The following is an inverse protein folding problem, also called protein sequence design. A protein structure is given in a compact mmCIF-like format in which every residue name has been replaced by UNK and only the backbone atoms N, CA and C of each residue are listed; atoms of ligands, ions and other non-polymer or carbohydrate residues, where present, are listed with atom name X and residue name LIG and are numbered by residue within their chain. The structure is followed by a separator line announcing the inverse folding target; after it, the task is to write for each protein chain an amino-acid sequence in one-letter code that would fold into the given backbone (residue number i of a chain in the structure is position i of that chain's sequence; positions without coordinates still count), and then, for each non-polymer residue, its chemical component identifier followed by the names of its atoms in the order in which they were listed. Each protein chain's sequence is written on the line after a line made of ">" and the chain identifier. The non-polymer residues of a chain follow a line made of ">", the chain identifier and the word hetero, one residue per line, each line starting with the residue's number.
data_IF_887444226339
#
_entry.id   IF_887444226339
#
_cell.length_a   1.000
_cell.length_b   1.000
_cell.length_c   1.000
_cell.angle_alpha   90.00
_cell.angle_beta   90.00
_cell.angle_gamma   90.00
#
_symmetry.space_group_name_H-M   'P 1'
#
loop_
_entity.id
_entity.type
_entity.pdbx_description
1 polymer ?
#
# COMPACT_ATOMS: atom_id res chain seq x y z
N UNK A 1 22.29 -1.81 0.39
CA UNK A 1 21.30 -2.28 -0.90
C UNK A 1 20.31 -0.77 -0.55
N UNK A 2 19.43 -0.95 -1.40
CA UNK A 2 18.65 0.22 -1.65
C UNK A 2 17.14 -0.17 -2.43
N UNK A 3 16.28 -0.30 -1.28
CA UNK A 3 14.91 -0.86 -2.01
C UNK A 3 13.28 0.17 -1.77
N UNK A 4 12.64 0.18 -2.61
CA UNK A 4 11.86 1.12 -2.68
C UNK A 4 10.11 0.47 -2.00
N UNK A 5 9.84 1.41 -1.00
CA UNK A 5 8.82 0.88 -0.12
C UNK A 5 7.28 0.74 -0.34
N UNK A 6 7.36 1.61 -1.95
CA UNK A 6 6.11 0.96 -2.43
C UNK A 6 5.97 -1.16 -2.80
N UNK A 7 7.04 -1.94 -3.24
CA UNK A 7 7.31 -3.07 -3.41
C UNK A 7 7.20 -3.06 -1.20
N UNK A 8 6.43 -2.70 -0.29
CA UNK A 8 6.43 -2.87 0.72
C UNK A 8 6.79 -4.35 1.47
N UNK A 9 6.10 -5.04 0.70
CA UNK A 9 6.02 -6.81 0.98
C UNK A 9 7.45 -7.57 0.78
N UNK A 10 8.00 -7.51 -0.86
CA UNK A 10 9.09 -7.66 -1.01
C UNK A 10 10.46 -7.14 0.03
N UNK A 11 10.02 -5.57 0.24
CA UNK A 11 11.17 -5.07 1.47
C UNK A 11 11.17 -5.83 2.64
N UNK A 12 10.05 -6.25 3.10
CA UNK A 12 9.85 -6.60 4.33
C UNK A 12 10.53 -8.02 4.28
N UNK A 13 9.85 -8.45 3.33
CA UNK A 13 10.96 -10.58 3.26
C UNK A 13 12.27 -10.28 3.34
N UNK A 14 12.76 -8.61 2.53
CA UNK A 14 14.39 -9.22 2.00
C UNK A 14 14.92 -8.62 3.80
N UNK A 15 14.15 -7.43 4.37
CA UNK A 15 14.96 -7.27 6.00
C UNK A 15 15.02 -8.30 6.76
N UNK A 16 13.78 -9.52 6.55
CA UNK A 16 13.30 -10.60 7.46
C UNK A 16 14.52 -11.81 7.19
N UNK A 17 14.91 -11.64 5.70
CA UNK A 17 15.94 -12.76 5.36
C UNK A 17 17.57 -12.25 5.29
N UNK A 18 17.83 -10.94 5.68
CA UNK A 18 18.94 -10.33 5.97
C UNK A 18 19.17 -10.50 7.64
N UNK A 19 18.15 -10.38 8.53
CA UNK A 19 17.91 -11.09 9.60
C UNK A 19 18.17 -11.80 10.08
N UNK A 20 17.87 -12.74 9.46
CA UNK A 20 18.12 -14.58 9.71
C UNK A 20 19.30 -14.76 9.65
N UNK A 21 20.26 -14.11 8.26
CA UNK A 21 21.63 -14.87 7.88
C UNK A 21 22.71 -13.88 8.05
N UNK A 22 23.71 -14.65 8.51
CA UNK A 22 24.84 -13.40 8.60
C UNK A 22 25.10 -12.39 7.17
N UNK A 23 24.46 -11.85 6.92
CA UNK A 23 24.68 -11.05 5.56
C UNK A 23 25.21 -9.68 6.71
N UNK A 24 26.66 -9.27 5.66
CA UNK A 24 26.93 -8.14 5.97
C UNK A 24 26.17 -6.99 5.02
N UNK A 25 25.44 -6.68 5.24
CA UNK A 25 24.47 -5.86 4.17
C UNK A 25 23.39 -5.06 4.72
N UNK A 26 23.18 -3.76 4.57
CA UNK A 26 22.70 -2.59 5.35
C UNK A 26 21.35 -2.53 4.30
N UNK A 27 19.96 -2.81 4.25
CA UNK A 27 18.78 -2.61 3.73
C UNK A 27 18.16 -1.36 4.26
N UNK A 28 18.46 -0.57 3.06
CA UNK A 28 17.46 0.91 3.00
C UNK A 28 16.07 1.21 2.58
N UNK A 29 15.25 1.30 2.59
CA UNK A 29 13.72 1.52 2.70
C UNK A 29 13.79 3.02 1.71
N UNK A 30 13.66 3.15 0.78
CA UNK A 30 13.41 4.66 0.33
C UNK A 30 11.57 4.43 0.50
N UNK A 31 11.28 6.24 0.35
CA UNK A 31 9.79 6.62 0.30
C UNK A 31 9.53 6.13 -1.07
N UNK A 32 8.01 5.70 -0.88
CA UNK A 32 7.59 5.93 -2.69
C UNK A 32 7.61 7.48 -3.24
N UNK A 33 8.28 6.97 -4.37
CA UNK A 33 8.42 8.09 -5.46
C UNK A 33 6.37 8.39 -5.95
N UNK A 34 6.01 9.41 -5.87
CA UNK A 34 4.58 9.75 -6.66
C UNK A 34 4.33 10.42 -7.65
N UNK A 35 3.38 10.46 -8.36
CA UNK A 35 3.74 11.24 -9.63
C UNK A 35 2.82 12.73 -8.80
N UNK A 36 3.09 13.82 -9.39
CA UNK A 36 2.52 15.13 -9.27
C UNK A 36 1.04 15.14 -8.55
N UNK A 37 0.25 13.91 -9.45
CA UNK A 37 -1.56 13.63 -8.73
C UNK A 37 -1.89 12.55 -8.22
N UNK A 38 -0.13 12.35 -7.33
CA UNK A 38 0.05 11.23 -6.42
C UNK A 38 -0.25 9.99 -6.69
N UNK A 39 -0.65 9.46 -8.05
CA UNK A 39 -0.30 8.26 -8.63
C UNK A 39 1.21 7.30 -8.04
N UNK A 40 1.46 6.62 -7.41
CA UNK A 40 3.05 5.82 -7.53
C UNK A 40 3.24 5.31 -8.41
N UNK A 41 4.76 5.93 -8.05
CA UNK A 41 5.67 6.08 -9.57
C UNK A 41 5.77 4.12 -10.13
N UNK A 42 5.28 3.73 -11.10
CA UNK A 42 5.28 2.47 -12.39
C UNK A 42 5.99 2.85 -13.49
N UNK A 43 6.53 2.04 -14.02
CA UNK A 43 6.63 1.58 -15.54
C UNK A 43 5.36 0.90 -15.41
N UNK A 44 4.13 0.21 -15.14
CA UNK A 44 3.34 -0.20 -15.63
C UNK A 44 2.50 0.98 -16.02
N UNK A 45 2.55 2.47 -15.09
CA UNK A 45 1.54 3.58 -15.49
C UNK A 45 1.75 4.09 -16.65
N UNK A 46 2.45 3.36 -17.50
CA UNK A 46 2.49 3.60 -18.66
C UNK A 46 1.91 3.16 -19.86
N UNK A 47 1.04 1.98 -19.25
CA UNK A 47 0.05 1.21 -19.99
C UNK A 47 -1.43 1.51 -19.61
N UNK A 48 -1.46 2.23 -19.09
CA UNK A 48 -2.90 3.23 -18.61
C UNK A 48 -3.08 4.02 -19.66
N UNK A 49 -4.58 3.97 -20.26
CA UNK A 49 -4.79 5.26 -21.11
C UNK A 49 -5.21 6.52 -19.78
N UNK A 50 -5.08 7.12 -20.55
CA UNK A 50 -5.70 8.87 -20.10
C UNK A 50 -6.45 8.67 -19.17
N UNK A 51 -7.58 8.25 -19.33
CA UNK A 51 -8.66 7.88 -18.62
C UNK A 51 -8.93 6.81 -17.47
N UNK A 52 -7.81 5.58 -17.72
CA UNK A 52 -7.70 4.87 -16.72
C UNK A 52 -7.01 5.58 -15.64
N UNK A 53 -5.99 6.15 -15.84
CA UNK A 53 -4.90 6.86 -15.09
C UNK A 53 -5.54 7.93 -14.18
N UNK A 54 -6.81 8.86 -14.72
CA UNK A 54 -7.74 9.39 -14.01
C UNK A 54 -8.49 8.19 -13.20
N UNK A 55 -8.92 6.90 -13.31
CA UNK A 55 -9.70 6.00 -12.52
C UNK A 55 -8.51 5.49 -11.32
N UNK A 56 -7.38 5.61 -11.47
CA UNK A 56 -6.32 5.06 -10.87
C UNK A 56 -5.96 5.96 -9.40
N UNK A 57 -5.97 7.50 -9.83
CA UNK A 57 -6.21 8.42 -8.69
C UNK A 57 -6.54 7.83 -7.55
N UNK A 58 -7.87 7.08 -7.60
CA UNK A 58 -8.53 7.26 -6.34
C UNK A 58 -7.85 5.95 -5.96
N UNK A 59 -7.27 5.14 -6.13
CA UNK A 59 -6.17 4.23 -5.28
C UNK A 59 -5.41 5.36 -4.28
N UNK A 60 -4.84 6.30 -4.18
CA UNK A 60 -3.91 6.92 -3.56
C UNK A 60 -4.47 8.03 -3.25
N UNK A 61 -5.90 8.38 -3.40
CA UNK A 61 -6.94 9.37 -3.08
C UNK A 61 -7.38 8.27 -1.90
N UNK A 62 -8.04 7.27 -1.92
CA UNK A 62 -8.65 6.21 -0.77
C UNK A 62 -7.81 6.11 0.38
N UNK A 63 -6.21 5.74 -0.22
CA UNK A 63 -5.66 5.87 1.06
C UNK A 63 -5.29 7.19 1.77
N UNK A 64 -4.48 8.10 1.12
CA UNK A 64 -4.92 9.31 2.06
C UNK A 64 -6.05 9.46 2.66
N UNK A 65 -7.19 9.42 2.22
CA UNK A 65 -8.33 9.63 3.20
C UNK A 65 -8.54 8.57 4.69
N UNK A 66 -8.27 7.28 3.96
CA UNK A 66 -7.79 6.52 5.05
C UNK A 66 -7.27 6.88 6.58
N UNK A 67 -6.28 7.41 6.01
CA UNK A 67 -5.26 7.80 7.30
C UNK A 67 -6.33 8.98 8.23
N UNK A 68 -6.76 9.96 7.62
CA UNK A 68 -7.76 10.94 8.55
C UNK A 68 -9.37 10.34 8.96
N UNK A 69 -9.42 9.36 8.14
CA UNK A 69 -10.40 8.33 8.40
C UNK A 69 -10.07 7.34 9.61
N UNK A 70 -8.64 6.87 9.95
CA UNK A 70 -8.52 5.98 11.09
C UNK A 70 -8.14 6.41 12.59
N UNK A 71 -8.12 7.99 12.72
CA UNK A 71 -7.79 8.74 13.46
C UNK A 71 -8.94 8.50 14.73
N UNK A 72 -10.00 8.37 14.18
CA UNK A 72 -11.22 8.36 14.77
C UNK A 72 -12.30 7.09 15.12
N UNK A 73 -11.39 6.17 14.19
CA UNK A 73 -12.82 5.13 13.81
C UNK A 73 -11.91 3.74 14.08
N UNK A 74 -12.40 2.14 14.22
CA UNK A 74 -11.75 1.17 14.91
C UNK A 74 -10.96 0.53 13.36
N UNK A 75 -10.32 -0.50 13.07
CA UNK A 75 -9.25 -0.67 11.78
C UNK A 75 -9.94 -1.20 11.28
N UNK A 76 -11.35 -2.14 11.52
CA UNK A 76 -11.92 -2.94 10.67
C UNK A 76 -13.01 -2.18 9.48
N UNK A 77 -13.36 -0.46 10.41
CA UNK A 77 -13.98 0.35 10.16
C UNK A 77 -13.23 1.06 8.86
N UNK A 78 -11.91 0.76 8.87
CA UNK A 78 -11.28 1.86 7.61
C UNK A 78 -10.48 1.18 6.76
N UNK A 79 -10.43 -0.33 7.33
CA UNK A 79 -10.44 -1.21 5.61
C UNK A 79 -11.90 -1.28 5.20
N UNK A 80 -12.90 -1.47 5.60
CA UNK A 80 -13.68 -1.13 5.03
C UNK A 80 -13.83 0.02 3.69
N UNK A 81 -13.65 1.31 4.92
CA UNK A 81 -14.04 2.79 4.07
C UNK A 81 -12.86 2.66 2.76
N UNK A 82 -11.88 2.22 2.64
CA UNK A 82 -10.61 2.02 1.61
C UNK A 82 -11.76 0.81 0.86
N UNK A 83 -12.01 0.03 0.68
CA UNK A 83 -12.39 -1.24 0.34
C UNK A 83 -14.03 -0.92 -0.35
N UNK A 84 -14.83 0.09 0.18
CA UNK A 84 -15.57 0.44 -0.38
C UNK A 84 -15.11 2.02 -0.99
N UNK A 85 -14.23 2.59 -0.75
CA UNK A 85 -13.55 3.44 -1.98
C UNK A 85 -13.30 3.12 -3.30
N UNK A 86 -12.90 1.80 -3.23
CA UNK A 86 -12.26 1.44 -4.46
C UNK A 86 -13.52 0.31 -5.44
N UNK A 87 -14.15 -0.17 -4.77
CA UNK A 87 -15.56 -0.64 -5.24
C UNK A 87 -16.61 0.06 -5.91
N UNK A 88 -16.46 1.71 -5.54
CA UNK A 88 -17.30 2.60 -6.08
C UNK A 88 -16.63 3.24 -7.61
N UNK A 89 -15.42 2.87 -7.66
CA UNK A 89 -14.80 3.50 -8.18
C UNK A 89 -14.88 2.93 -9.91
N UNK A 90 -15.38 4.01 -10.74
CA UNK A 90 -15.65 2.56 -11.99
C UNK A 90 -14.09 2.15 -12.99
N UNK A 91 -13.80 1.45 -13.03
CA UNK A 91 -12.91 0.82 -14.02
C UNK A 91 -11.95 0.66 -13.11
N UNK A 92 -12.08 0.24 -11.70
CA UNK A 92 -11.10 -0.34 -10.92
C UNK A 92 -12.12 -1.28 -10.41
N UNK A 93 -10.51 -2.62 -10.10
CA UNK A 93 -11.25 -3.58 -9.38
C UNK A 93 -10.18 -4.14 -8.37
N UNK A 94 -10.71 -4.49 -7.33
CA UNK A 94 -10.26 -5.05 -5.99
C UNK A 94 -9.60 -6.28 -6.06
N UNK A 95 -8.42 -5.95 -5.91
CA UNK A 95 -7.51 -8.17 -5.76
C UNK A 95 -7.86 -7.82 -4.37
N UNK A 96 -7.53 -7.35 -3.50
CA UNK A 96 -7.42 -7.01 -2.07
C UNK A 96 -6.80 -5.98 -1.76
N UNK A 97 -6.86 -5.40 0.20
CA UNK A 97 -6.90 -4.66 0.96
C UNK A 97 -6.27 -5.08 2.11
N UNK A 98 -5.28 -5.40 2.61
CA UNK A 98 -4.86 -5.86 3.85
C UNK A 98 -4.23 -4.78 4.88
N UNK A 99 -4.47 -4.52 6.12
CA UNK A 99 -3.93 -3.81 7.30
C UNK A 99 -3.27 -4.52 8.46
N UNK A 100 -1.88 -4.58 8.28
CA UNK A 100 -1.03 -5.44 8.46
C UNK A 100 0.06 -5.05 9.56
N UNK A 101 0.73 -5.91 10.61
CA UNK A 101 1.88 -5.21 11.19
C UNK A 101 3.18 -5.52 10.27
N UNK A 102 4.15 -4.39 10.17
CA UNK A 102 4.74 -3.94 9.14
C UNK A 102 6.10 -4.75 9.36
N UNK A 103 6.34 -5.30 10.35
CA UNK A 103 7.51 -6.62 10.47
C UNK A 103 6.99 -7.68 9.65
N UNK A 104 5.87 -7.93 10.27
CA UNK A 104 5.14 -9.66 10.19
C UNK A 104 4.46 -9.59 9.04
N UNK A 105 4.06 -8.91 8.32
CA UNK A 105 3.64 -9.03 7.46
C UNK A 105 2.02 -9.87 8.04
N UNK A 106 1.40 -9.95 9.02
CA UNK A 106 0.26 -10.70 9.37
C UNK A 106 -0.45 -9.74 9.71
N UNK A 107 -2.11 -10.29 9.06
CA UNK A 107 -2.91 -9.37 9.37
C UNK A 107 -3.44 -8.74 10.85
N UNK A 108 -3.27 -7.37 11.15
CA UNK A 108 -3.67 -6.93 12.59
C UNK A 108 -5.41 -6.45 12.52
N UNK A 109 -6.27 -7.01 13.77
CA UNK A 109 -7.50 -6.34 14.34
C UNK A 109 -7.87 -5.05 14.81
N UNK A 110 -6.53 -4.79 15.08
CA UNK A 110 -6.90 -3.27 16.12
C UNK A 110 -5.80 -2.59 15.93
N UNK A 111 -6.02 -1.62 16.23
CA UNK A 111 -4.78 -0.59 16.24
C UNK A 111 -3.29 -0.39 17.46
N UNK A 112 -4.19 -1.34 18.15
CA UNK A 112 -2.96 -1.63 19.33
C UNK A 112 -2.30 -2.75 19.21
N UNK A 113 -2.52 -3.83 18.66
CA UNK A 113 -1.84 -4.74 18.54
C UNK A 113 -0.33 -4.91 17.81
N UNK A 114 0.35 -3.65 17.20
CA UNK A 114 1.27 -3.35 16.66
C UNK A 114 1.63 -1.75 16.87
N UNK A 115 3.21 -1.59 16.78
CA UNK A 115 3.43 -0.12 16.23
C UNK A 115 3.95 -0.20 15.72
N UNK A 116 3.69 -0.74 14.49
CA UNK A 116 4.03 -0.02 13.43
C UNK A 116 2.92 -1.17 12.19
N UNK A 117 2.40 -0.30 11.49
CA UNK A 117 0.62 -0.63 10.87
C UNK A 117 0.37 -0.48 9.51
N UNK A 118 0.42 -1.12 8.56
CA UNK A 118 0.30 -0.83 6.98
C UNK A 118 -0.38 -1.46 6.23
N UNK A 119 -1.56 -0.69 5.69
CA UNK A 119 -2.06 -0.98 4.90
C UNK A 119 -1.26 -1.54 2.97
N UNK A 120 -1.42 -2.23 2.98
CA UNK A 120 -1.24 -3.05 1.44
C UNK A 120 -2.28 -3.22 0.47
N UNK A 121 -2.32 -2.62 -0.65
CA UNK A 121 -3.44 -2.69 -1.71
C UNK A 121 -2.45 -3.27 -3.10
N UNK A 122 -3.57 -3.94 -3.84
CA UNK A 122 -3.43 -4.50 -4.90
C UNK A 122 -4.65 -4.35 -6.06
N UNK A 123 -4.85 -3.27 -6.98
CA UNK A 123 -6.12 -2.95 -7.70
C UNK A 123 -6.02 -3.32 -9.28
N UNK A 124 -6.76 -4.16 -10.03
CA UNK A 124 -6.76 -3.74 -11.39
C UNK A 124 -7.40 -2.49 -12.07
N UNK A 125 -6.60 -1.90 -13.21
CA UNK A 125 -7.15 -1.13 -13.03
C UNK A 125 -7.25 -1.65 -15.28
N UNK A 126 -8.27 -2.05 -15.63
CA UNK A 126 -8.43 -2.56 -17.14
C UNK A 126 -7.31 -4.11 -16.33
N UNK A 127 -6.15 -4.37 -17.64
CA UNK A 127 -5.38 -5.40 -17.69
C UNK A 127 -3.99 -5.04 -16.82
N UNK A 128 -4.20 -3.47 -15.89
CA UNK A 128 -2.97 -3.06 -15.46
C UNK A 128 -2.83 -3.45 -13.81
N UNK A 129 -1.89 -4.35 -12.99
CA UNK A 129 -2.03 -4.43 -11.80
C UNK A 129 -1.46 -3.36 -11.12
N UNK A 130 -2.02 -2.78 -10.45
CA UNK A 130 -1.17 -1.84 -9.54
C UNK A 130 -1.58 -2.03 -8.32
N UNK A 131 -0.22 -1.41 -7.29
CA UNK A 131 -0.11 -1.77 -6.37
C UNK A 131 0.26 -0.42 -5.47
N UNK A 132 -0.07 -0.20 -4.16
CA UNK A 132 0.63 1.21 -3.08
C UNK A 132 0.06 0.35 -1.89
N UNK A 133 0.82 1.36 -1.28
CA UNK A 133 0.52 1.09 0.74
C UNK A 133 0.58 2.65 1.43
N UNK A 134 0.30 2.58 2.58
CA UNK A 134 0.10 3.61 3.20
C UNK A 134 0.04 3.10 4.60
N UNK A 135 1.15 3.77 5.35
CA UNK A 135 1.50 3.81 6.84
C UNK A 135 0.42 3.97 7.49
N UNK A 136 -0.03 3.99 8.71
CA UNK A 136 -1.11 4.23 9.73
C UNK A 136 -0.45 4.31 11.17
N UNK A 137 0.30 3.50 11.32
CA UNK A 137 1.00 3.99 12.58
C UNK A 137 2.79 3.54 12.42
N UNK A 138 3.63 4.26 13.10
CA UNK A 138 5.39 3.45 13.05
C UNK A 138 5.89 4.88 12.64
#
# INVERSE_FOLDING_TARGET
>A
AYFGEKDFQQLAIIREMVRKYPFNIQIVGCPIVREEDGLALSSRNARLTAEQRKEALQISKALFASVDFSKSRVLLETKQFVEDCIRRAPGLELEYFEIVDGNTLQPVKAWDESNYIVGCITVYCGEVRLIDNIKYKG
#
